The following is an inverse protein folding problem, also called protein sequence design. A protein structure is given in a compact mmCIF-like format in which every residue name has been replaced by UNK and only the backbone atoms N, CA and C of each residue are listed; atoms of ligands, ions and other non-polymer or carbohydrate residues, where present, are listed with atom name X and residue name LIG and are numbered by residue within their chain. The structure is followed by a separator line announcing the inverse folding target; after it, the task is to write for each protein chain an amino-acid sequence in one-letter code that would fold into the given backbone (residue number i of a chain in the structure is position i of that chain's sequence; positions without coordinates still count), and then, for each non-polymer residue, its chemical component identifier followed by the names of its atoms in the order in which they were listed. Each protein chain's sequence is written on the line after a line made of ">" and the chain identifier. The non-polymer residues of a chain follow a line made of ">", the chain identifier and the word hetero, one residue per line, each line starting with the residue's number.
data_IF_428571357644
#
_entry.id   IF_428571357644
#
_cell.length_a   1.000
_cell.length_b   1.000
_cell.length_c   1.000
_cell.angle_alpha   90.00
_cell.angle_beta   90.00
_cell.angle_gamma   90.00
#
_symmetry.space_group_name_H-M   'P 1'
#
loop_
_entity.id
_entity.type
_entity.pdbx_description
1 polymer ?
#
# COMPACT_ATOMS: atom_id res chain seq x y z
N UNK A 1 13.00 -19.43 21.23
CA UNK A 1 13.40 -18.48 19.99
C UNK A 1 11.79 -18.73 19.25
N UNK A 2 11.57 -16.72 19.63
CA UNK A 2 10.29 -16.66 19.11
C UNK A 2 10.25 -16.41 17.70
N UNK A 3 8.98 -17.11 17.18
CA UNK A 3 8.99 -17.40 15.79
C UNK A 3 8.25 -16.17 15.27
N UNK A 4 8.72 -16.16 14.23
CA UNK A 4 8.74 -14.78 12.86
C UNK A 4 7.23 -14.75 13.26
N UNK A 5 6.68 -13.61 13.18
CA UNK A 5 5.48 -13.66 12.26
C UNK A 5 5.42 -13.24 11.00
N UNK A 6 4.10 -13.67 10.56
CA UNK A 6 3.57 -13.87 8.99
C UNK A 6 3.26 -12.44 8.96
N UNK A 7 3.43 -11.57 7.69
CA UNK A 7 2.98 -10.49 7.26
C UNK A 7 2.35 -10.35 5.78
N UNK A 8 0.96 -10.13 6.10
CA UNK A 8 0.01 -9.88 5.15
C UNK A 8 0.27 -8.80 5.10
N UNK A 9 0.18 -7.78 3.84
CA UNK A 9 -0.17 -6.67 3.39
C UNK A 9 -1.59 -6.22 2.15
N UNK A 10 -2.32 -5.62 2.96
CA UNK A 10 -3.86 -5.62 1.80
C UNK A 10 -4.03 -3.80 1.79
N UNK A 11 -3.68 -3.69 0.55
CA UNK A 11 -4.14 -2.53 -0.23
C UNK A 11 -5.31 -2.50 -1.02
N UNK A 12 -6.49 -1.53 -0.14
CA UNK A 12 -7.65 -1.29 -1.34
C UNK A 12 -7.32 -0.22 -2.00
N UNK A 13 -7.96 -0.57 -3.27
CA UNK A 13 -8.31 0.70 -4.36
C UNK A 13 -9.26 1.55 -3.83
N UNK A 14 -9.30 2.73 -4.01
CA UNK A 14 -9.92 3.75 -3.77
C UNK A 14 -10.91 3.85 -2.53
N UNK A 15 -9.99 2.75 -1.10
CA UNK A 15 -11.25 2.69 0.33
C UNK A 15 -11.20 4.10 0.44
N UNK A 16 -11.93 4.60 1.48
CA UNK A 16 -12.14 5.71 1.90
C UNK A 16 -12.34 5.50 3.38
N UNK A 17 -12.52 6.22 4.85
CA UNK A 17 -13.23 5.99 5.37
C UNK A 17 -14.24 5.74 5.88
N UNK A 18 -15.44 6.33 5.23
CA UNK A 18 -16.72 6.32 4.99
C UNK A 18 -16.66 4.89 4.56
N UNK A 19 -16.04 4.29 3.97
CA UNK A 19 -16.61 2.50 3.59
C UNK A 19 -16.75 1.44 4.78
N UNK A 20 -15.84 2.01 5.62
CA UNK A 20 -15.86 0.65 6.47
C UNK A 20 -16.77 1.02 7.99
N UNK A 21 -17.49 0.07 8.54
CA UNK A 21 -18.00 -0.24 9.76
C UNK A 21 -17.26 0.35 11.15
N UNK A 22 -16.29 0.09 11.34
CA UNK A 22 -15.80 0.64 12.26
C UNK A 22 -15.28 2.07 12.14
N UNK A 23 -14.90 2.78 11.26
CA UNK A 23 -15.35 4.23 10.54
C UNK A 23 -16.44 4.78 10.72
N UNK A 24 -17.69 4.28 10.93
CA UNK A 24 -19.02 4.87 10.94
C UNK A 24 -19.32 4.49 9.39
N UNK A 25 -19.25 3.75 8.69
CA UNK A 25 -20.36 3.53 7.84
C UNK A 25 -21.49 2.71 8.12
N UNK A 26 -22.11 3.62 7.05
CA UNK A 26 -23.87 3.01 7.78
C UNK A 26 -24.29 2.53 6.53
N UNK A 27 -23.57 1.97 5.42
CA UNK A 27 -24.00 2.00 4.40
C UNK A 27 -23.47 0.09 3.45
N UNK A 28 -22.13 -0.09 4.29
CA UNK A 28 -21.41 -1.19 3.94
C UNK A 28 -21.59 -1.96 5.00
N UNK A 29 -21.66 -3.32 4.82
CA UNK A 29 -21.22 -4.06 6.15
C UNK A 29 -20.57 -5.30 6.04
N UNK A 30 -18.97 -4.34 7.43
CA UNK A 30 -18.04 -5.02 6.98
C UNK A 30 -17.48 -5.93 8.27
N UNK A 31 -18.34 -6.58 9.18
CA UNK A 31 -18.05 -7.15 10.01
C UNK A 31 -16.79 -7.99 10.41
N UNK A 32 -15.96 -8.48 9.18
CA UNK A 32 -14.60 -9.31 9.62
C UNK A 32 -13.39 -7.99 10.01
N UNK A 33 -13.49 -7.07 8.88
CA UNK A 33 -12.63 -5.60 9.29
C UNK A 33 -12.61 -4.64 10.13
N UNK A 34 -14.32 -4.91 11.14
CA UNK A 34 -14.64 -4.34 11.97
C UNK A 34 -14.04 -4.90 13.28
N UNK A 35 -14.27 -6.47 13.19
CA UNK A 35 -13.48 -7.31 13.94
C UNK A 35 -11.82 -7.60 14.24
N UNK A 36 -11.58 -7.02 13.16
CA UNK A 36 -10.13 -6.65 12.74
C UNK A 36 -9.74 -5.46 13.39
N UNK A 37 -10.25 -4.97 13.43
CA UNK A 37 -10.06 -3.18 14.14
C UNK A 37 -10.47 -3.28 15.31
N UNK A 38 -10.77 -4.09 16.53
CA UNK A 38 -11.49 -4.43 17.54
C UNK A 38 -10.60 -4.81 18.13
N UNK A 39 -9.65 -6.02 17.01
CA UNK A 39 -8.09 -7.06 18.10
C UNK A 39 -7.14 -6.55 17.73
N UNK A 40 -7.17 -5.32 16.61
CA UNK A 40 -6.03 -4.38 16.27
C UNK A 40 -5.67 -3.36 16.89
N UNK A 41 -4.99 -2.54 15.90
CA UNK A 41 -4.63 -1.20 16.08
C UNK A 41 -5.95 -0.48 14.81
N UNK A 42 -6.54 0.46 14.58
CA UNK A 42 -7.23 0.99 14.13
C UNK A 42 -6.40 2.66 14.01
N UNK A 43 -5.81 3.05 12.87
CA UNK A 43 -5.57 4.48 12.71
C UNK A 43 -6.67 5.32 12.76
N UNK A 44 -6.96 6.88 12.66
CA UNK A 44 -8.24 7.78 13.19
C UNK A 44 -7.75 9.06 12.13
N UNK A 45 -6.54 9.14 12.25
CA UNK A 45 -5.54 9.60 11.57
C UNK A 45 -4.10 9.16 10.32
N UNK A 46 -4.89 8.69 9.31
CA UNK A 46 -3.84 7.88 8.61
C UNK A 46 -3.76 8.33 7.07
N UNK A 47 -2.86 8.96 6.19
CA UNK A 47 -2.55 9.46 5.29
C UNK A 47 -1.91 8.79 4.21
N UNK A 48 -2.10 8.41 2.98
CA UNK A 48 -0.96 7.90 2.18
C UNK A 48 0.15 9.11 1.32
N UNK A 49 1.26 8.91 0.90
CA UNK A 49 1.66 9.64 -0.19
C UNK A 49 1.90 10.42 -0.94
N UNK A 50 0.33 10.03 -1.14
CA UNK A 50 0.09 10.49 -2.80
C UNK A 50 -1.47 10.30 -2.66
N UNK A 51 -2.53 11.18 -3.13
CA UNK A 51 -3.94 10.51 -3.77
C UNK A 51 -4.55 10.33 -4.83
N UNK A 52 -3.31 9.18 -5.38
CA UNK A 52 -3.34 8.50 -6.53
C UNK A 52 -2.53 7.06 -6.63
N UNK A 53 -2.99 6.36 -7.17
CA UNK A 53 -2.74 4.88 -7.06
C UNK A 53 -1.65 4.47 -6.95
N UNK A 54 -0.60 4.81 -8.30
CA UNK A 54 0.50 4.35 -9.16
C UNK A 54 1.99 4.74 -7.88
N UNK A 55 1.63 5.87 -7.30
CA UNK A 55 2.26 6.70 -6.58
C UNK A 55 2.58 6.43 -5.33
N UNK A 56 1.35 6.02 -4.40
CA UNK A 56 0.81 5.70 -3.05
C UNK A 56 1.85 4.38 -3.46
N UNK A 57 1.30 3.47 -4.04
CA UNK A 57 1.78 1.88 -3.93
C UNK A 57 3.14 1.87 -4.12
N UNK A 58 4.14 2.97 -4.73
CA UNK A 58 5.23 3.05 -5.20
C UNK A 58 6.14 3.23 -3.60
N UNK A 59 5.53 4.75 -3.09
CA UNK A 59 5.43 4.83 -1.37
C UNK A 59 5.60 3.98 -0.33
N UNK A 60 4.57 2.94 -0.43
CA UNK A 60 3.93 2.19 0.88
C UNK A 60 5.00 0.81 0.36
N UNK A 61 5.32 0.54 -0.86
CA UNK A 61 6.19 -0.89 -1.45
C UNK A 61 7.84 -0.50 -1.06
N UNK A 62 7.82 0.90 -1.06
CA UNK A 62 9.33 0.77 -1.01
C UNK A 62 10.04 2.41 0.26
N UNK A 63 8.85 3.00 0.90
CA UNK A 63 8.97 3.42 2.42
C UNK A 63 9.58 4.86 1.88
N UNK A 64 9.48 5.46 0.67
CA UNK A 64 10.16 6.48 0.31
C UNK A 64 8.72 7.38 -0.75
N UNK A 65 9.31 8.62 -0.67
CA UNK A 65 8.31 9.23 -1.19
C UNK A 65 8.34 9.29 -2.93
N UNK A 66 6.86 9.27 -3.63
CA UNK A 66 6.98 8.97 -5.11
C UNK A 66 7.81 9.99 -5.83
N UNK A 67 8.42 11.20 -5.33
CA UNK A 67 9.04 12.09 -6.35
C UNK A 67 10.22 11.23 -6.32
N UNK A 68 10.64 11.05 -5.20
CA UNK A 68 12.13 10.40 -4.98
C UNK A 68 12.92 9.13 -5.62
N UNK A 69 11.20 8.36 -6.23
CA UNK A 69 10.94 6.98 -6.72
C UNK A 69 10.48 7.00 -8.12
N UNK A 70 10.52 8.38 -8.94
CA UNK A 70 10.30 8.53 -9.87
C UNK A 70 8.95 8.94 -10.54
N UNK A 71 8.23 8.93 -9.50
CA UNK A 71 6.20 8.95 -9.65
C UNK A 71 5.98 10.62 -9.04
N UNK A 72 6.57 11.23 -9.54
CA UNK A 72 6.36 12.88 -9.09
C UNK A 72 5.98 13.62 -10.70
N UNK A 73 6.65 13.08 -11.49
CA UNK A 73 6.19 14.16 -12.68
C UNK A 73 4.89 14.17 -13.42
N UNK A 74 4.56 15.71 -14.65
CA UNK A 74 3.53 16.35 -15.12
C UNK A 74 3.59 15.74 -16.16
N UNK A 75 4.52 15.17 -16.73
CA UNK A 75 4.66 15.11 -18.20
C UNK A 75 4.14 13.72 -18.48
N UNK A 76 3.63 13.45 -19.64
CA UNK A 76 3.74 12.03 -20.48
C UNK A 76 4.72 11.29 -20.05
N UNK A 77 5.93 11.01 -19.91
CA UNK A 77 7.40 10.38 -19.16
C UNK A 77 7.07 10.18 -18.31
N UNK A 78 6.72 11.10 -17.16
CA UNK A 78 6.55 10.93 -15.81
C UNK A 78 4.89 10.78 -15.21
N UNK A 79 4.45 10.32 -15.92
CA UNK A 79 2.69 10.20 -15.40
C UNK A 79 2.75 9.95 -13.23
N UNK A 80 1.97 10.33 -13.55
CA UNK A 80 1.91 9.88 -11.62
C UNK A 80 1.26 8.58 -11.94
N UNK A 81 -0.36 8.31 -12.48
CA UNK A 81 -0.84 6.90 -12.50
C UNK A 81 -0.01 6.18 -13.82
N UNK A 82 0.04 4.82 -13.80
CA UNK A 82 0.95 4.32 -14.64
C UNK A 82 -0.40 3.22 -15.09
N UNK A 83 -0.87 3.14 -16.28
CA UNK A 83 -1.64 1.93 -16.93
C UNK A 83 -1.19 0.97 -17.46
N UNK A 84 -1.74 -0.46 -18.45
CA UNK A 84 -1.33 -1.28 -18.41
C UNK A 84 -0.96 -1.19 -19.80
N UNK A 85 0.11 -1.98 -19.84
CA UNK A 85 1.25 -1.57 -21.05
C UNK A 85 2.43 -0.45 -21.58
N UNK A 86 2.19 0.49 -20.22
CA UNK A 86 3.35 1.22 -20.39
C UNK A 86 4.95 0.45 -19.70
N UNK A 87 5.20 1.65 -20.42
CA UNK A 87 7.25 0.99 -20.23
C UNK A 87 7.28 1.20 -18.96
N UNK A 88 7.23 2.32 -17.91
CA UNK A 88 7.18 3.06 -16.86
C UNK A 88 7.04 1.99 -15.68
N UNK A 89 8.22 1.80 -14.52
CA UNK A 89 7.67 1.41 -13.00
C UNK A 89 8.32 1.25 -12.61
N UNK A 90 8.70 1.22 -11.11
CA UNK A 90 9.51 1.17 -10.09
C UNK A 90 10.59 0.81 -11.11
N UNK A 91 11.94 1.64 -10.06
CA UNK A 91 13.37 0.86 -10.81
C UNK A 91 13.40 -0.18 -10.29
N UNK A 92 13.99 -1.24 -11.11
CA UNK A 92 14.74 -2.62 -10.35
C UNK A 92 15.24 -2.76 -9.27
N UNK A 93 16.24 -1.06 -9.44
CA UNK A 93 17.11 -1.01 -7.97
C UNK A 93 16.46 -0.76 -6.85
N UNK A 94 15.27 -0.31 -6.54
CA UNK A 94 14.57 -0.05 -5.35
C UNK A 94 14.17 -1.01 -4.45
N UNK A 95 14.48 -1.03 -3.44
CA UNK A 95 14.35 -1.70 -2.45
C UNK A 95 12.73 -1.92 -1.95
N UNK A 96 12.19 -2.96 -2.31
CA UNK A 96 10.75 -3.33 -1.92
C UNK A 96 10.87 -3.96 -0.56
N UNK A 97 9.53 -3.26 0.32
CA UNK A 97 9.39 -4.50 1.56
C UNK A 97 9.93 -5.55 1.21
N UNK A 98 8.96 -6.50 0.12
CA UNK A 98 8.97 -7.62 -0.48
C UNK A 98 10.51 -8.01 -0.58
N UNK A 99 11.27 -7.57 -1.16
CA UNK A 99 12.55 -7.80 -0.79
C UNK A 99 13.66 -7.57 0.34
N UNK A 100 13.12 -6.58 1.32
CA UNK A 100 13.80 -6.78 2.48
C UNK A 100 13.42 -7.66 3.17
N UNK A 101 12.13 -8.15 3.07
CA UNK A 101 11.38 -9.47 3.82
C UNK A 101 12.35 -10.94 3.13
N UNK A 102 12.80 -10.81 2.05
CA UNK A 102 13.22 -11.80 1.83
C UNK A 102 14.96 -11.98 1.88
N UNK A 103 15.35 -10.63 2.31
CA UNK A 103 16.41 -10.78 2.81
C UNK A 103 16.81 -11.22 4.09
N UNK A 104 15.48 -11.09 4.91
CA UNK A 104 15.33 -11.40 6.46
C UNK A 104 14.91 -13.04 6.38
N UNK A 105 14.44 -13.39 5.01
CA UNK A 105 14.59 -15.08 5.46
C UNK A 105 12.75 -15.43 4.95
N UNK A 106 12.16 -14.40 4.67
CA UNK A 106 10.72 -15.08 4.61
C UNK A 106 10.58 -15.13 2.68
N UNK A 107 9.55 -16.17 2.71
CA UNK A 107 8.63 -15.69 1.44
C UNK A 107 8.18 -15.39 1.65
N UNK A 108 7.91 -14.55 -0.13
CA UNK A 108 7.17 -13.59 -0.71
C UNK A 108 6.47 -13.77 -1.55
N UNK A 109 5.14 -12.91 -1.69
CA UNK A 109 4.26 -13.70 -2.73
C UNK A 109 3.16 -11.88 -2.90
N UNK A 110 3.35 -11.80 -4.51
CA UNK A 110 2.20 -10.67 -4.92
C UNK A 110 1.34 -11.67 -5.03
N UNK A 111 -0.50 -11.06 -5.01
CA UNK A 111 -1.21 -11.81 -5.50
C UNK A 111 -1.82 -10.83 -6.53
#
# INVERSE_FOLDING_TARGET
>A
MSRRPNVILINCDDLGYGDLGCYGSTQHHTPALDRMAGEGVRFTDFYMASPVCSPSRAAMLTGSYPLRVGFGGRSIDNAPVLFPGQAQGLHPEEITIARLLQDAGYATRLI
#
